data_IF_863822479305
#
_entry.id   IF_863822479305
#
_cell.length_a   1.000
_cell.length_b   1.000
_cell.length_c   1.000
_cell.angle_alpha   90.00
_cell.angle_beta   90.00
_cell.angle_gamma   90.00
#
_symmetry.space_group_name_H-M   'P 1'
#
loop_
_entity.id
_entity.type
_entity.pdbx_description
1 polymer ?
#
# COMPACT_ATOMS: atom_id res chain seq x y z
N UNK A 1 22.07 -25.04 -49.89
CA UNK A 1 20.91 -24.21 -49.41
C UNK A 1 19.77 -23.58 -50.14
N UNK A 2 18.95 -23.71 -50.48
CA UNK A 2 18.26 -22.82 -51.68
C UNK A 2 18.05 -21.34 -51.00
N UNK A 3 18.09 -20.67 -52.00
CA UNK A 3 18.03 -18.84 -51.51
C UNK A 3 16.95 -18.82 -50.42
N UNK A 4 15.98 -19.12 -50.77
CA UNK A 4 14.57 -19.50 -49.59
C UNK A 4 14.92 -19.57 -48.36
N UNK A 5 15.68 -21.06 -48.10
CA UNK A 5 15.63 -21.19 -46.40
C UNK A 5 16.79 -20.28 -46.17
N UNK A 6 17.68 -19.55 -46.95
CA UNK A 6 18.77 -18.44 -46.06
C UNK A 6 17.25 -16.80 -45.90
N UNK A 7 17.03 -16.81 -46.37
CA UNK A 7 15.89 -15.33 -46.05
C UNK A 7 15.19 -15.88 -45.33
N UNK A 8 14.70 -17.06 -45.16
CA UNK A 8 13.47 -17.53 -44.04
C UNK A 8 14.59 -17.82 -42.83
N UNK A 9 15.94 -17.87 -42.23
CA UNK A 9 16.81 -17.87 -41.50
C UNK A 9 16.96 -16.44 -40.60
N UNK A 10 17.11 -15.39 -41.68
CA UNK A 10 17.65 -14.06 -41.61
C UNK A 10 16.16 -13.38 -41.18
N UNK A 11 14.89 -13.57 -41.41
CA UNK A 11 13.80 -13.39 -40.56
C UNK A 11 13.71 -13.70 -39.62
N UNK A 12 13.93 -15.07 -39.40
CA UNK A 12 13.57 -15.84 -37.90
C UNK A 12 14.93 -15.07 -36.83
N UNK A 13 16.10 -14.73 -37.39
CA UNK A 13 16.62 -14.49 -36.88
C UNK A 13 16.50 -12.56 -35.80
N UNK A 14 15.89 -12.03 -37.23
CA UNK A 14 15.56 -10.38 -36.93
C UNK A 14 14.67 -10.45 -35.87
N UNK A 15 13.13 -11.36 -36.05
CA UNK A 15 11.84 -11.51 -35.14
C UNK A 15 12.78 -11.99 -33.88
N UNK A 16 13.19 -12.78 -33.53
CA UNK A 16 14.37 -13.56 -32.49
C UNK A 16 14.52 -12.00 -31.85
N UNK A 17 15.41 -11.40 -32.42
CA UNK A 17 16.21 -10.03 -31.90
C UNK A 17 15.36 -9.08 -31.41
N UNK A 18 14.32 -8.80 -32.39
CA UNK A 18 12.88 -8.16 -31.75
C UNK A 18 12.60 -8.06 -30.59
N UNK A 19 12.41 -9.23 -30.41
CA UNK A 19 11.30 -10.27 -29.47
C UNK A 19 12.30 -9.82 -28.17
N UNK A 20 13.47 -10.71 -28.32
CA UNK A 20 14.75 -10.60 -27.00
C UNK A 20 14.69 -9.17 -26.75
N UNK A 21 14.90 -8.07 -27.43
CA UNK A 21 15.08 -6.43 -26.75
C UNK A 21 13.86 -5.84 -26.31
N UNK A 22 12.93 -6.08 -26.87
CA UNK A 22 11.38 -5.88 -26.50
C UNK A 22 11.24 -6.19 -25.23
N UNK A 23 11.37 -7.70 -24.96
CA UNK A 23 11.05 -8.31 -23.83
C UNK A 23 11.95 -7.76 -22.54
N UNK A 24 13.30 -7.70 -22.55
CA UNK A 24 14.15 -7.06 -21.94
C UNK A 24 14.16 -6.18 -21.56
N UNK A 25 13.71 -4.92 -22.16
CA UNK A 25 12.99 -3.77 -21.93
C UNK A 25 11.84 -3.63 -21.10
N UNK A 26 10.82 -4.36 -21.34
CA UNK A 26 9.68 -4.19 -20.80
C UNK A 26 10.00 -5.10 -19.59
N UNK A 27 10.84 -5.81 -19.07
CA UNK A 27 11.38 -6.59 -17.78
C UNK A 27 11.75 -5.34 -16.70
N UNK A 28 12.99 -4.72 -17.53
CA UNK A 28 14.02 -3.59 -16.70
C UNK A 28 12.85 -2.13 -16.36
N UNK A 29 12.06 -1.91 -17.62
CA UNK A 29 10.92 -0.81 -17.22
C UNK A 29 9.94 -1.69 -16.26
N UNK A 30 9.35 -2.58 -15.40
CA UNK A 30 8.49 -3.16 -14.87
C UNK A 30 9.22 -3.18 -13.80
N UNK A 31 10.63 -3.77 -13.37
CA UNK A 31 11.70 -3.83 -12.21
C UNK A 31 11.55 -2.20 -11.84
N UNK A 32 11.40 -0.81 -12.67
CA UNK A 32 12.05 0.25 -12.38
C UNK A 32 10.84 0.73 -12.02
N UNK A 33 9.01 0.55 -12.79
CA UNK A 33 7.79 1.12 -12.01
C UNK A 33 7.85 0.39 -10.64
N UNK A 34 8.04 -1.01 -10.27
CA UNK A 34 7.92 -1.61 -8.96
C UNK A 34 8.44 -0.72 -7.71
N UNK A 35 9.70 -0.51 -8.01
CA UNK A 35 10.63 0.05 -7.54
C UNK A 35 10.43 1.16 -6.88
N UNK A 36 10.18 2.32 -8.25
CA UNK A 36 9.48 3.52 -7.65
C UNK A 36 8.47 3.63 -6.94
N UNK A 37 7.18 2.51 -7.01
CA UNK A 37 5.76 2.47 -6.53
C UNK A 37 6.65 2.31 -5.07
N UNK A 38 7.18 1.47 -4.57
CA UNK A 38 8.10 1.35 -3.03
C UNK A 38 8.45 2.09 -2.59
N UNK A 39 9.33 3.02 -3.30
CA UNK A 39 9.51 4.14 -2.23
C UNK A 39 8.56 4.98 -2.07
N UNK A 40 7.53 5.62 -3.26
CA UNK A 40 6.62 6.06 -3.08
C UNK A 40 5.25 5.88 -2.25
N UNK A 41 5.90 4.64 -2.07
CA UNK A 41 4.38 3.91 -0.44
C UNK A 41 5.10 4.31 0.34
N UNK A 42 6.22 3.66 0.51
CA UNK A 42 7.66 4.55 1.89
C UNK A 42 6.99 5.58 2.28
N UNK A 43 7.69 6.68 1.12
CA UNK A 43 7.51 8.27 1.72
C UNK A 43 5.76 8.51 1.87
N UNK A 44 4.98 8.00 1.45
CA UNK A 44 3.11 8.09 2.30
C UNK A 44 2.74 7.58 3.27
N UNK A 45 3.34 6.74 3.12
CA UNK A 45 3.22 6.26 4.87
C UNK A 45 3.73 6.85 5.99
N UNK A 46 5.56 7.37 6.07
CA UNK A 46 5.42 8.12 6.76
C UNK A 46 5.50 9.59 6.84
N UNK A 47 5.27 9.76 5.82
CA UNK A 47 4.36 11.44 5.93
C UNK A 47 2.85 11.23 6.60
N UNK A 48 2.09 10.53 6.36
CA UNK A 48 1.05 10.35 6.92
C UNK A 48 1.27 10.27 8.07
N UNK A 49 1.96 9.00 9.14
CA UNK A 49 2.17 8.54 10.52
C UNK A 49 2.95 10.00 10.98
N UNK A 50 3.80 10.92 10.29
CA UNK A 50 4.49 12.24 10.80
C UNK A 50 2.89 13.07 11.12
N UNK A 51 2.17 13.24 10.45
CA UNK A 51 0.86 13.98 10.57
C UNK A 51 0.17 13.87 11.11
N UNK A 52 -0.23 12.77 11.43
CA UNK A 52 -1.38 12.17 12.46
C UNK A 52 -0.47 12.46 13.74
N UNK A 53 0.49 11.96 13.88
CA UNK A 53 1.18 12.46 15.21
C UNK A 53 1.76 14.18 15.51
N UNK A 54 1.77 14.81 14.47
CA UNK A 54 1.67 16.31 14.82
C UNK A 54 0.31 16.97 15.34
N UNK A 55 -0.42 16.37 14.76
CA UNK A 55 -2.31 16.68 15.01
C UNK A 55 -2.27 16.15 16.49
N UNK A 56 -2.07 15.06 16.53
CA UNK A 56 -2.47 14.54 17.94
C UNK A 56 -1.56 15.76 18.96
N UNK A 57 0.13 15.47 18.76
CA UNK A 57 0.70 16.68 19.99
C UNK A 57 0.05 17.79 19.73
N UNK A 58 -0.36 18.45 18.65
CA UNK A 58 -1.23 19.45 18.75
C UNK A 58 -2.35 19.82 19.79
N UNK A 59 -3.52 18.46 19.44
CA UNK A 59 -4.66 18.64 20.54
C UNK A 59 -4.42 18.11 21.84
N UNK A 60 -2.85 17.32 21.71
CA UNK A 60 -3.05 17.01 23.69
C UNK A 60 -2.59 18.56 24.15
N UNK A 61 -1.87 19.08 23.57
CA UNK A 61 -1.11 20.55 24.24
C UNK A 61 -2.35 21.68 24.22
N UNK A 62 -3.10 21.54 23.64
CA UNK A 62 -4.25 22.03 23.64
C UNK A 62 -5.25 21.85 24.29
N UNK A 63 -5.07 20.53 25.16
CA UNK A 63 -5.90 20.12 26.36
C UNK A 63 -6.90 19.32 26.25
N UNK A 64 -7.38 19.26 24.87
CA UNK A 64 -8.46 18.17 24.12
C UNK A 64 -7.96 17.03 24.36
N UNK A 65 -7.89 16.25 24.97
CA UNK A 65 -7.74 14.75 25.15
C UNK A 65 -8.99 13.84 24.27
N UNK A 66 -8.48 13.48 23.38
CA UNK A 66 -9.82 13.08 22.50
C UNK A 66 -9.38 12.22 21.35
N UNK A 67 -8.97 10.74 22.06
CA UNK A 67 -9.00 9.47 21.01
C UNK A 67 -10.23 10.22 20.10
N UNK A 68 -11.21 10.43 20.41
CA UNK A 68 -12.80 11.22 19.40
C UNK A 68 -12.33 11.77 18.25
N UNK A 69 -11.48 12.92 19.15
CA UNK A 69 -10.55 14.02 17.97
C UNK A 69 -10.16 13.59 16.94
N UNK A 70 -9.29 12.71 17.43
CA UNK A 70 -7.86 12.40 16.34
C UNK A 70 -9.09 10.73 15.50
N UNK A 71 -10.05 10.43 15.84
CA UNK A 71 -11.05 9.75 15.36
C UNK A 71 -11.97 10.48 14.32
N UNK A 72 -12.23 11.95 15.04
CA UNK A 72 -13.62 12.73 13.93
C UNK A 72 -12.88 13.57 12.96
N UNK A 73 -11.50 14.02 12.99
CA UNK A 73 -10.47 14.24 12.63
C UNK A 73 -10.40 13.51 11.20
N UNK A 74 -9.93 12.41 11.43
CA UNK A 74 -9.63 11.24 10.48
C UNK A 74 -11.29 10.64 9.69
N UNK A 75 -12.07 10.72 10.30
CA UNK A 75 -13.91 10.62 9.91
C UNK A 75 -14.03 12.32 8.90
N UNK A 76 -13.45 13.18 9.41
CA UNK A 76 -13.35 14.36 8.26
C UNK A 76 -12.78 14.40 7.23
N UNK A 77 -11.60 13.22 7.27
CA UNK A 77 -10.71 12.68 6.04
C UNK A 77 -11.87 11.72 5.19
N UNK A 78 -12.26 10.93 5.81
CA UNK A 78 -13.18 10.24 5.25
C UNK A 78 -14.37 10.53 4.54
N UNK A 79 -14.49 11.75 4.91
CA UNK A 79 -15.89 12.47 4.46
C UNK A 79 -15.92 12.65 2.94
N UNK A 80 -14.74 13.20 2.19
CA UNK A 80 -14.13 13.47 0.79
C UNK A 80 -13.71 11.90 0.05
N UNK A 81 -15.11 11.46 -0.25
CA UNK A 81 -14.71 9.88 -0.56
C UNK A 81 -13.82 9.73 -2.00
N UNK A 82 -13.06 10.46 -2.29
CA UNK A 82 -12.21 10.39 -3.92
C UNK A 82 -10.73 10.89 -3.41
N UNK A 83 -10.66 11.89 -3.01
CA UNK A 83 -9.63 12.83 -3.20
C UNK A 83 -8.42 12.40 -2.25
N UNK A 84 -8.69 12.22 -1.09
CA UNK A 84 -6.93 12.40 -0.24
C UNK A 84 -6.63 11.03 0.47
N UNK A 85 -7.74 10.00 0.41
CA UNK A 85 -7.14 8.79 1.15
C UNK A 85 -6.88 7.49 -0.21
N UNK A 86 -7.14 7.66 -1.36
CA UNK A 86 -6.94 6.65 -2.51
C UNK A 86 -6.03 7.27 -3.25
N UNK A 87 -4.52 6.37 -3.40
CA UNK A 87 -3.69 6.55 -4.24
C UNK A 87 -3.82 5.63 -5.47
N UNK A 88 -4.57 6.25 -6.55
CA UNK A 88 -5.11 5.15 -7.69
C UNK A 88 -5.92 4.46 -7.57
N UNK A 89 -6.22 3.51 -8.38
CA UNK A 89 -7.25 3.01 -8.75
C UNK A 89 -7.31 1.59 -7.77
N UNK A 90 -6.44 1.01 -6.78
CA UNK A 90 -6.37 -0.20 -6.38
C UNK A 90 -5.69 0.17 -4.74
N UNK A 91 -5.21 1.80 -4.39
CA UNK A 91 -4.26 2.07 -3.29
C UNK A 91 -4.90 2.51 -2.15
N UNK A 92 -5.62 2.12 -1.23
CA UNK A 92 -5.88 2.53 0.01
C UNK A 92 -5.04 2.35 1.26
N UNK A 93 -5.54 3.32 1.91
CA UNK A 93 -4.90 3.91 3.28
C UNK A 93 -5.22 2.77 4.44
N UNK A 94 -5.18 2.29 5.32
CA UNK A 94 -5.61 1.63 6.39
C UNK A 94 -5.09 1.86 7.98
N UNK A 95 -5.73 2.30 8.75
CA UNK A 95 -5.24 2.81 10.11
C UNK A 95 -5.78 1.53 11.66
N UNK A 96 -4.88 1.17 11.51
CA UNK A 96 -5.50 0.09 12.78
C UNK A 96 -5.22 -0.03 14.25
N UNK A 97 -5.29 -0.41 15.32
CA UNK A 97 -4.41 -0.67 16.55
C UNK A 97 -4.78 -1.84 17.06
N UNK A 98 -3.82 -2.71 17.90
CA UNK A 98 -3.92 -3.95 18.34
C UNK A 98 -4.84 -3.36 19.88
N UNK A 99 -5.82 -4.05 20.29
CA UNK A 99 -7.13 -4.31 20.97
C UNK A 99 -7.26 -5.96 21.56
N UNK A 100 -6.81 -6.25 22.68
CA UNK A 100 -7.14 -7.76 23.20
C UNK A 100 -6.22 -9.17 22.02
N UNK A 101 -5.63 -8.55 21.18
CA UNK A 101 -5.08 -9.41 20.35
C UNK A 101 -5.42 -9.54 19.05
N UNK A 102 -6.59 -8.68 18.87
CA UNK A 102 -6.90 -8.22 17.43
C UNK A 102 -6.43 -6.90 16.92
N UNK A 103 -6.52 -6.78 15.18
CA UNK A 103 -6.17 -6.16 14.88
C UNK A 103 -7.73 -5.03 14.59
N UNK A 104 -7.76 -4.23 14.92
CA UNK A 104 -8.88 -3.23 14.79
C UNK A 104 -8.84 -2.40 14.22
N UNK A 105 -9.28 -1.90 12.59
CA UNK A 105 -9.31 -1.16 11.62
C UNK A 105 -10.09 0.28 12.35
N UNK A 106 -9.29 1.21 12.37
CA UNK A 106 -9.93 2.67 13.01
C UNK A 106 -10.59 3.13 11.54
N UNK A 107 -9.88 2.93 10.44
CA UNK A 107 -10.15 3.80 9.19
C UNK A 107 -10.19 2.48 8.07
N UNK A 108 -11.15 2.34 7.27
CA UNK A 108 -11.25 1.77 6.27
C UNK A 108 -12.01 2.19 4.96
N UNK A 109 -11.22 2.41 3.98
CA UNK A 109 -12.62 3.54 2.88
C UNK A 109 -13.51 2.09 1.87
N UNK A 110 -15.09 2.99 2.19
CA UNK A 110 -15.68 3.77 1.66
C UNK A 110 -16.51 4.51 2.19
N UNK A 111 -16.27 5.75 1.84
CA UNK A 111 -17.41 6.71 1.86
C UNK A 111 -18.48 6.96 3.18
N UNK A 112 -17.78 7.44 4.32
CA UNK A 112 -18.10 8.51 5.13
C UNK A 112 -18.76 7.11 6.23
N UNK A 113 -18.73 6.04 6.60
CA UNK A 113 -18.90 4.74 7.55
C UNK A 113 -17.55 4.18 7.49
N UNK A 114 -16.61 4.17 9.20
CA UNK A 114 -15.96 3.37 8.96
C UNK A 114 -16.46 1.94 8.84
N UNK A 115 -16.73 1.18 7.75
CA UNK A 115 -16.87 -0.06 7.84
C UNK A 115 -16.23 -1.15 8.64
N UNK A 116 -17.11 -1.27 9.99
CA UNK A 116 -16.48 -2.30 10.83
C UNK A 116 -15.86 -3.48 10.12
N UNK A 117 -15.01 -3.30 9.33
CA UNK A 117 -14.23 -4.47 9.28
C UNK A 117 -14.05 -5.53 10.22
N UNK A 118 -14.42 -6.33 10.31
CA UNK A 118 -14.57 -7.15 11.60
C UNK A 118 -13.23 -7.61 12.04
N UNK A 119 -12.81 -7.51 13.89
CA UNK A 119 -11.88 -7.28 14.14
C UNK A 119 -10.77 -8.48 13.55
N UNK A 120 -9.60 -8.41 13.18
CA UNK A 120 -9.20 -9.93 12.80
C UNK A 120 -7.94 -10.16 13.99
N UNK A 121 -7.85 -11.34 14.29
CA UNK A 121 -6.90 -11.86 15.01
C UNK A 121 -5.42 -11.40 14.40
N UNK A 122 -4.28 -11.12 15.47
CA UNK A 122 -2.89 -10.74 15.00
C UNK A 122 -2.32 -12.25 14.64
N UNK A 123 -2.44 -12.95 15.19
CA UNK A 123 -1.69 -14.63 14.46
C UNK A 123 -3.10 -15.08 13.10
N UNK A 124 -3.83 -14.36 12.63
CA UNK A 124 -4.68 -15.32 11.90
C UNK A 124 -3.61 -15.09 10.52
N UNK A 125 -2.23 -14.78 10.45
CA UNK A 125 -1.63 -14.80 8.90
C UNK A 125 -2.26 -13.44 7.91
N UNK A 126 -3.18 -13.03 8.09
CA UNK A 126 -3.88 -11.51 7.24
C UNK A 126 -3.57 -10.58 7.56
N UNK A 127 -3.29 -9.44 6.81
CA UNK A 127 -3.40 -7.97 7.25
C UNK A 127 -1.77 -7.90 7.08
N UNK A 128 -1.18 -8.90 6.84
CA UNK A 128 0.21 -8.87 6.96
C UNK A 128 1.17 -7.79 7.28
N UNK A 129 1.33 -6.58 6.64
CA UNK A 129 1.75 -5.46 6.48
C UNK A 129 1.05 -4.57 8.44
N UNK A 130 0.08 -4.59 8.17
CA UNK A 130 -0.83 -3.66 9.83
C UNK A 130 -0.08 -4.77 11.05
N UNK A 131 -0.30 -5.92 10.80
CA UNK A 131 0.47 -6.67 11.66
C UNK A 131 1.94 -6.74 12.27
N UNK A 132 2.93 -6.13 10.81
CA UNK A 132 4.13 -5.72 11.49
C UNK A 132 4.07 -4.36 11.64
N UNK A 133 3.37 -3.12 10.99
CA UNK A 133 2.93 -2.04 12.01
C UNK A 133 2.95 -2.14 13.54
N UNK A 134 2.12 -2.87 13.90
CA UNK A 134 1.17 -2.68 15.13
C UNK A 134 2.69 -3.93 15.86
N UNK A 135 3.37 -4.24 15.44
CA UNK A 135 4.73 -4.82 15.80
C UNK A 135 5.52 -4.02 16.46
N UNK A 136 5.73 -2.53 15.52
CA UNK A 136 6.44 -1.28 15.85
C UNK A 136 8.00 -1.41 14.56
N UNK A 137 6.83 -1.87 13.88
CA UNK A 137 8.09 -2.32 12.70
C UNK A 137 7.95 -1.58 11.42
N UNK A 138 8.72 -0.77 10.37
CA UNK A 138 8.22 -0.29 9.04
C UNK A 138 8.68 -0.84 8.25
N UNK A 139 8.76 -0.48 7.05
CA UNK A 139 8.88 -0.98 5.62
C UNK A 139 8.26 -0.74 4.66
N UNK A 140 8.50 -1.84 3.58
CA UNK A 140 7.33 -1.98 2.46
C UNK A 140 7.79 -3.49 2.32
N UNK A 141 6.13 -4.24 1.66
CA UNK A 141 6.69 -5.63 1.49
C UNK A 141 5.23 -5.87 0.59
N UNK A 142 5.31 -7.34 -0.32
CA UNK A 142 4.40 -7.67 -0.84
C UNK A 142 4.20 -8.96 0.24
N UNK A 143 2.32 -8.53 0.73
CA UNK A 143 1.86 -9.61 1.43
C UNK A 143 0.28 -9.81 1.67
N UNK A 144 -0.09 -10.35 2.38
CA UNK A 144 -1.77 -10.62 2.59
C UNK A 144 -2.22 -9.38 2.96
N UNK A 145 -3.37 -8.86 2.30
CA UNK A 145 -4.18 -7.60 3.07
C UNK A 145 -5.44 -8.39 3.69
N UNK A 146 -6.35 -7.80 4.51
CA UNK A 146 -7.37 -8.46 5.03
C UNK A 146 -8.57 -9.26 4.84
N UNK A 147 -8.31 -8.63 3.12
CA UNK A 147 -8.95 -9.43 2.01
C UNK A 147 -8.41 -10.94 2.20
N UNK A 148 -7.19 -11.33 2.19
CA UNK A 148 -6.44 -12.25 1.67
C UNK A 148 -5.69 -12.57 0.21
N UNK A 149 -5.86 -10.87 -0.30
CA UNK A 149 -5.15 -10.89 -1.06
C UNK A 149 -3.65 -10.24 -1.27
N UNK A 150 -2.57 -10.49 -1.90
CA UNK A 150 -1.22 -9.93 -2.24
C UNK A 150 -1.40 -8.88 -2.44
N UNK A 151 -1.02 -8.01 -1.69
CA UNK A 151 -0.84 -6.61 -2.07
C UNK A 151 0.75 -5.99 -2.08
N UNK A 152 1.20 -4.65 -2.30
CA UNK A 152 2.39 -4.24 -2.51
C UNK A 152 1.78 -2.96 -1.25
N UNK A 153 2.57 -2.74 -0.02
CA UNK A 153 2.22 -2.27 1.40
C UNK A 153 2.85 -1.64 1.98
N UNK A 154 3.45 -0.24 2.08
CA UNK A 154 4.64 0.53 2.72
C UNK A 154 3.47 0.40 3.91
N UNK A 155 3.38 -0.17 5.43
CA UNK A 155 3.50 -0.03 6.75
C UNK A 155 4.69 0.96 8.31
N UNK A 156 3.81 1.74 8.83
CA UNK A 156 4.65 2.20 9.57
C UNK A 156 3.82 2.39 10.66
N UNK A 157 4.62 2.44 11.73
CA UNK A 157 3.77 2.27 13.53
C UNK A 157 3.74 3.57 13.39
N UNK A 158 2.37 4.22 14.31
CA UNK A 158 2.09 5.46 14.91
C UNK A 158 2.68 5.36 16.53
N UNK A 159 3.47 6.27 17.37
CA UNK A 159 3.59 6.26 17.84
C UNK A 159 3.21 7.32 19.12
#
# INVERSE_FOLDING_TARGET
MTGKTRGLLLILIMVGTCFAVTGLSNYILHQVVLEQQRERLRDLARNHVRLIESIALHEAKAGVLGEDLLVATLDHFGKHPKTILNFGETGKILVGRLQEGKIVFLMGLDGGQAAKLPPIPLASGLAQPMARALEGKSGVMTGLDYRGVEVLAAYEPVK
#
